data_IF_049039628555
#
_entry.id   IF_049039628555
#
_cell.length_a   1.000
_cell.length_b   1.000
_cell.length_c   1.000
_cell.angle_alpha   90.00
_cell.angle_beta   90.00
_cell.angle_gamma   90.00
#
_symmetry.space_group_name_H-M   'P 1'
#
loop_
_entity.id
_entity.type
_entity.pdbx_description
1 polymer ?
#
# COMPACT_ATOMS: atom_id res chain seq x y z
N UNK A 1 -17.33 -9.47 2.75
CA UNK A 1 -16.10 -10.19 3.11
C UNK A 1 -15.98 -11.79 3.30
N UNK A 2 -15.34 -12.54 3.46
CA UNK A 2 -14.92 -13.56 4.52
C UNK A 2 -14.09 -13.36 5.41
N UNK A 3 -13.97 -14.18 6.42
CA UNK A 3 -13.13 -13.29 7.82
C UNK A 3 -11.83 -14.03 7.65
N UNK A 4 -10.99 -14.81 6.85
CA UNK A 4 -10.19 -15.16 6.29
C UNK A 4 -9.04 -13.87 5.51
N UNK A 5 -9.51 -13.26 4.80
CA UNK A 5 -9.04 -12.25 4.21
C UNK A 5 -8.63 -11.17 4.96
N UNK A 6 -9.29 -10.94 5.80
CA UNK A 6 -9.23 -10.06 6.70
C UNK A 6 -8.43 -10.08 8.04
N UNK A 7 -7.78 -11.76 8.45
CA UNK A 7 -7.02 -11.87 9.20
C UNK A 7 -5.64 -11.79 8.24
N UNK A 8 -5.75 -12.44 6.96
CA UNK A 8 -4.72 -11.91 6.35
C UNK A 8 -4.22 -10.53 6.58
N UNK A 9 -4.95 -9.39 6.02
CA UNK A 9 -4.41 -8.30 6.22
C UNK A 9 -3.81 -8.10 7.12
N UNK A 10 -4.51 -8.55 8.18
CA UNK A 10 -4.09 -7.56 9.43
C UNK A 10 -2.31 -8.34 9.85
N UNK A 11 -2.55 -9.40 9.75
CA UNK A 11 -0.99 -10.62 10.24
C UNK A 11 -0.22 -10.25 9.55
N UNK A 12 -0.44 -9.99 7.64
CA UNK A 12 0.78 -9.62 7.00
C UNK A 12 1.00 -8.54 7.66
N UNK A 13 0.16 -7.54 7.92
CA UNK A 13 1.37 -5.87 9.16
C UNK A 13 1.69 -6.36 9.92
N UNK A 14 1.32 -7.42 10.93
CA UNK A 14 2.05 -7.77 12.08
C UNK A 14 3.29 -8.83 11.68
N UNK A 15 3.23 -9.67 10.54
CA UNK A 15 4.65 -10.12 10.66
C UNK A 15 5.78 -9.24 10.01
N UNK A 16 4.86 -8.20 9.28
CA UNK A 16 6.37 -7.35 8.17
C UNK A 16 6.25 -6.56 9.55
N UNK A 17 5.77 -5.65 10.34
CA UNK A 17 6.27 -5.00 11.10
C UNK A 17 7.49 -5.60 12.17
N UNK A 18 6.51 -6.70 12.54
CA UNK A 18 7.01 -7.39 13.59
C UNK A 18 8.48 -8.18 13.87
N UNK A 19 8.97 -8.16 12.13
CA UNK A 19 10.00 -8.62 11.74
C UNK A 19 11.20 -7.51 12.20
N UNK A 20 10.79 -6.55 12.17
CA UNK A 20 11.42 -5.22 12.08
C UNK A 20 12.52 -4.80 13.89
N UNK A 21 11.67 -5.66 14.52
CA UNK A 21 12.30 -5.48 15.96
C UNK A 21 13.50 -6.84 16.09
N UNK A 22 13.75 -7.45 14.94
CA UNK A 22 15.09 -8.38 14.93
C UNK A 22 15.72 -7.57 14.11
N UNK A 23 15.15 -7.29 12.64
CA UNK A 23 16.18 -6.89 11.15
C UNK A 23 16.11 -5.42 11.59
N UNK A 24 15.70 -4.66 12.43
CA UNK A 24 16.24 -3.34 12.45
C UNK A 24 17.86 -3.08 11.73
N UNK A 25 18.66 -3.43 11.83
CA UNK A 25 20.00 -3.64 11.66
C UNK A 25 20.42 -3.70 10.02
N UNK A 26 19.22 -4.32 9.52
CA UNK A 26 19.46 -4.75 8.18
C UNK A 26 19.88 -3.17 6.91
N UNK A 27 20.63 -3.66 6.13
CA UNK A 27 21.22 -2.90 5.25
C UNK A 27 20.09 -2.28 4.52
N UNK A 28 19.78 -0.61 4.40
CA UNK A 28 19.12 0.30 3.77
C UNK A 28 18.33 -0.01 2.44
N UNK A 29 19.72 -0.59 1.63
CA UNK A 29 20.05 -1.62 0.33
C UNK A 29 18.61 -2.48 0.37
N UNK A 30 18.60 -3.29 0.92
CA UNK A 30 18.16 -4.27 1.19
C UNK A 30 15.96 -4.23 0.84
N UNK A 31 16.02 -3.16 2.07
CA UNK A 31 14.80 -2.81 2.18
C UNK A 31 14.52 -1.77 0.84
N UNK A 32 15.08 -1.47 0.04
CA UNK A 32 14.83 -0.59 -1.07
C UNK A 32 14.89 -1.45 -2.18
N UNK A 33 15.39 -2.66 -2.02
CA UNK A 33 14.98 -3.75 -3.33
C UNK A 33 13.53 -4.37 -3.17
N UNK A 34 13.37 -4.25 -1.83
CA UNK A 34 12.26 -5.37 -1.37
C UNK A 34 10.92 -4.20 -1.69
N UNK A 35 11.30 -3.07 -1.40
CA UNK A 35 10.15 -1.60 -1.80
C UNK A 35 9.97 -1.54 -3.40
N UNK A 36 11.23 -1.71 -3.88
CA UNK A 36 11.13 -1.69 -5.25
C UNK A 36 10.06 -2.98 -6.29
N UNK A 37 10.22 -3.87 -5.56
CA UNK A 37 9.73 -4.96 -6.07
C UNK A 37 8.38 -4.65 -5.76
N UNK A 38 8.24 -4.52 -4.64
CA UNK A 38 6.61 -4.37 -3.98
C UNK A 38 5.71 -3.18 -4.74
N UNK A 39 6.53 -2.37 -4.78
CA UNK A 39 6.02 -0.84 -5.76
C UNK A 39 5.76 -1.28 -7.09
N UNK A 40 6.44 -1.96 -7.96
CA UNK A 40 6.41 -2.51 -9.47
C UNK A 40 4.96 -3.53 -9.73
N UNK A 41 5.13 -4.56 -8.49
CA UNK A 41 4.18 -5.33 -8.85
C UNK A 41 2.55 -4.90 -8.28
N UNK A 42 2.30 -3.75 -7.69
CA UNK A 42 1.39 -3.09 -7.23
C UNK A 42 1.07 -2.28 -8.44
N UNK A 43 2.03 -1.66 -8.97
CA UNK A 43 1.66 -0.59 -10.10
C UNK A 43 1.17 -1.20 -11.23
N UNK A 44 2.21 -2.97 -11.06
CA UNK A 44 1.23 -3.66 -12.38
C UNK A 44 0.02 -4.17 -11.86
N UNK A 45 -0.66 -4.77 -11.20
CA UNK A 45 -1.97 -4.86 -10.57
C UNK A 45 -2.58 -3.60 -10.44
N UNK A 46 -2.28 -2.40 -10.46
CA UNK A 46 -3.48 -1.08 -10.95
C UNK A 46 -3.45 -0.85 -12.31
N UNK A 47 -2.69 -1.26 -12.82
CA UNK A 47 -2.17 -1.21 -14.75
C UNK A 47 -3.65 -2.03 -15.35
N UNK A 48 -3.19 -3.26 -14.71
CA UNK A 48 -3.35 -4.47 -15.54
C UNK A 48 -4.91 -4.72 -15.09
N UNK A 49 -5.25 -4.75 -14.53
CA UNK A 49 -6.00 -5.42 -13.16
C UNK A 49 -7.72 -3.91 -13.00
N UNK A 50 -7.04 -2.81 -12.01
CA UNK A 50 -7.69 -2.25 -11.53
C UNK A 50 -8.09 -1.13 -12.72
N UNK A 51 -7.43 -0.37 -12.94
CA UNK A 51 -7.66 0.19 -14.43
C UNK A 51 -8.75 -0.06 -15.37
N UNK A 52 -8.43 -0.95 -16.46
CA UNK A 52 -9.37 -1.47 -17.41
C UNK A 52 -10.85 -1.79 -16.66
N UNK A 53 -11.07 -1.88 -15.45
CA UNK A 53 -12.39 -2.19 -14.42
C UNK A 53 -12.57 -0.57 -13.66
N UNK A 54 -11.79 0.00 -14.03
CA UNK A 54 -11.95 0.94 -13.15
C UNK A 54 -13.17 1.96 -14.40
N UNK A 55 -12.11 1.45 -15.56
CA UNK A 55 -12.71 2.41 -17.04
C UNK A 55 -14.06 1.84 -17.90
N UNK A 56 -14.46 0.44 -17.09
CA UNK A 56 -15.50 -0.10 -17.73
C UNK A 56 -16.61 0.64 -17.44
N UNK A 57 -17.44 0.82 -19.03
CA UNK A 57 -18.59 1.32 -19.06
C UNK A 57 -18.64 2.73 -19.53
N UNK A 58 -17.28 3.12 -20.00
CA UNK A 58 -17.68 3.88 -21.24
C UNK A 58 -17.41 5.45 -20.60
N UNK A 59 -17.64 5.94 -18.91
CA UNK A 59 -17.48 7.16 -18.29
C UNK A 59 -16.05 7.52 -18.09
N UNK A 60 -15.74 8.85 -18.18
CA UNK A 60 -14.68 9.84 -18.10
C UNK A 60 -14.54 10.33 -16.45
N UNK A 61 -15.70 9.89 -16.26
CA UNK A 61 -15.32 10.58 -14.41
C UNK A 61 -14.81 9.80 -13.51
N UNK A 62 -14.18 8.49 -13.46
CA UNK A 62 -13.53 7.90 -13.04
C UNK A 62 -11.49 8.47 -12.71
N UNK A 63 -11.43 9.13 -14.21
CA UNK A 63 -10.13 9.56 -13.88
C UNK A 63 -9.82 10.54 -13.46
N UNK A 64 -10.82 11.48 -12.63
CA UNK A 64 -10.86 12.34 -11.91
C UNK A 64 -10.80 11.93 -10.55
N UNK A 65 -11.36 10.88 -9.60
CA UNK A 65 -11.37 10.29 -8.66
C UNK A 65 -9.72 9.63 -8.73
N UNK A 66 -9.12 9.32 -9.56
CA UNK A 66 -7.95 8.76 -9.75
C UNK A 66 -6.96 9.48 -9.56
N UNK A 67 -7.29 10.81 -9.81
CA UNK A 67 -6.63 12.15 -9.90
C UNK A 67 -6.58 12.84 -8.25
N UNK A 68 -8.18 12.00 -7.95
CA UNK A 68 -8.16 13.18 -6.16
C UNK A 68 -7.58 12.21 -5.43
N UNK A 69 -7.79 10.88 -5.76
CA UNK A 69 -6.81 9.76 -4.76
C UNK A 69 -5.30 9.97 -5.09
N UNK A 70 -4.69 10.19 -6.06
CA UNK A 70 -2.97 10.40 -6.39
C UNK A 70 -2.87 11.75 -5.50
N UNK A 71 -3.35 12.89 -5.44
CA UNK A 71 -3.37 14.13 -4.51
C UNK A 71 -3.31 14.05 -3.39
N UNK A 72 -4.50 13.45 -2.87
CA UNK A 72 -4.74 13.00 -1.05
C UNK A 72 -3.63 12.25 -1.05
N UNK A 73 -3.30 11.20 -1.47
CA UNK A 73 -1.73 10.54 -0.97
C UNK A 73 -0.83 11.25 -0.81
N UNK A 74 -0.52 12.00 -2.00
CA UNK A 74 0.84 12.82 -1.98
C UNK A 74 0.79 13.94 -0.86
N UNK A 75 -0.72 14.44 -0.31
CA UNK A 75 -0.85 14.93 1.36
C UNK A 75 -0.63 14.03 2.46
N UNK A 76 -0.84 12.94 2.63
CA UNK A 76 -0.99 12.02 3.41
C UNK A 76 0.72 11.60 3.30
N UNK A 77 1.56 11.70 2.69
CA UNK A 77 2.64 11.58 1.98
C UNK A 77 3.62 12.43 2.87
N UNK A 78 2.97 13.97 2.93
CA UNK A 78 3.84 14.99 3.74
C UNK A 78 3.52 14.59 4.95
N UNK A 79 2.62 14.16 5.68
CA UNK A 79 2.13 13.67 7.04
C UNK A 79 3.09 12.62 7.20
N UNK A 80 3.47 11.32 6.44
CA UNK A 80 3.84 9.98 6.97
C UNK A 80 5.90 10.77 6.47
N UNK A 81 5.98 11.64 6.37
CA UNK A 81 7.28 11.52 5.86
C UNK A 81 8.23 10.64 4.57
N UNK A 82 7.55 10.26 4.18
CA UNK A 82 7.82 8.83 3.21
C UNK A 82 7.98 7.82 3.57
N UNK A 83 7.74 7.30 4.94
CA UNK A 83 8.19 5.79 5.60
C UNK A 83 7.51 4.71 4.83
N UNK A 84 6.39 5.34 4.28
CA UNK A 84 5.96 4.18 2.77
C UNK A 84 7.03 3.79 1.84
N UNK A 85 8.33 4.41 1.51
CA UNK A 85 9.14 4.22 0.75
C UNK A 85 10.31 4.12 1.50
N UNK A 86 10.28 3.85 2.58
CA UNK A 86 11.71 3.62 3.14
C UNK A 86 12.47 5.18 3.85
N UNK A 87 11.53 6.14 3.87
CA UNK A 87 12.63 7.28 4.58
C UNK A 87 12.76 6.91 5.40
N UNK A 88 14.01 6.18 6.33
CA UNK A 88 14.44 6.17 7.72
C UNK A 88 15.26 7.46 7.53
N UNK A 89 14.65 8.20 8.35
CA UNK A 89 15.56 9.21 8.69
C UNK A 89 14.92 10.12 9.79
N UNK A 90 15.53 9.70 11.14
CA UNK A 90 14.60 10.65 12.60
C UNK A 90 15.09 11.77 12.65
N UNK A 91 14.39 12.59 12.56
CA UNK A 91 14.57 14.44 12.75
C UNK A 91 15.20 14.32 14.13
N UNK A 92 16.28 15.47 13.99
CA UNK A 92 17.08 15.67 15.07
C UNK A 92 16.24 16.18 16.51
N UNK A 93 14.94 16.40 16.42
CA UNK A 93 14.28 16.78 17.66
C UNK A 93 13.02 15.64 17.26
N UNK A 94 12.54 14.96 18.38
CA UNK A 94 11.64 13.77 18.27
C UNK A 94 10.70 14.63 19.47
N UNK A 95 9.32 14.35 18.67
CA UNK A 95 7.90 15.26 19.39
C UNK A 95 7.10 13.99 19.53
N UNK A 96 5.93 13.65 20.35
CA UNK A 96 4.92 12.78 20.06
C UNK A 96 4.09 13.18 18.68
N UNK A 97 4.19 14.56 18.45
CA UNK A 97 3.57 15.11 16.92
C UNK A 97 3.94 14.71 15.47
N UNK A 98 4.70 13.70 15.61
CA UNK A 98 5.67 13.79 14.64
C UNK A 98 4.80 11.82 14.40
N UNK A 99 5.07 11.44 15.35
CA UNK A 99 4.53 10.44 15.24
C UNK A 99 3.32 10.28 15.13
N UNK A 100 2.05 11.39 15.93
CA UNK A 100 0.50 11.33 15.75
C UNK A 100 0.86 11.36 13.61
N UNK A 101 1.85 12.51 13.46
CA UNK A 101 1.46 12.81 11.64
C UNK A 101 1.62 11.32 10.72
N UNK A 102 2.68 10.64 11.18
CA UNK A 102 3.22 9.50 10.44
C UNK A 102 2.50 8.88 10.85
N UNK A 103 1.45 8.26 12.12
CA UNK A 103 0.33 7.65 12.34
C UNK A 103 -0.75 7.60 11.49
N UNK A 104 -1.47 9.30 11.20
CA UNK A 104 -2.40 9.40 10.74
C UNK A 104 -2.37 9.47 8.88
N UNK A 105 -1.00 9.55 8.30
CA UNK A 105 -0.98 9.16 7.05
C UNK A 105 -1.01 8.26 6.45
N UNK A 106 -0.16 7.69 7.62
CA UNK A 106 -0.08 5.62 6.97
C UNK A 106 -1.41 5.65 7.87
N UNK A 107 -2.21 5.33 8.52
CA UNK A 107 -3.29 4.61 8.60
C UNK A 107 -4.66 5.21 7.95
N UNK A 108 -4.46 6.79 7.62
CA UNK A 108 -6.10 7.15 6.59
C UNK A 108 -5.65 6.18 5.16
N UNK A 109 -4.24 6.42 4.72
CA UNK A 109 -3.77 5.67 3.84
C UNK A 109 -4.15 4.38 3.84
N UNK A 110 -4.02 3.59 4.98
CA UNK A 110 -4.48 1.59 4.87
C UNK A 110 -6.07 1.78 4.76
N UNK A 111 -6.44 2.73 5.64
CA UNK A 111 -7.92 2.69 5.68
C UNK A 111 -8.63 2.80 4.55
N UNK A 112 -8.22 3.34 3.26
CA UNK A 112 -8.89 4.32 2.33
C UNK A 112 -8.96 3.16 1.02
N UNK A 113 -7.48 2.28 1.35
CA UNK A 113 -7.23 1.09 0.46
C UNK A 113 -7.53 0.01 0.97
N UNK A 114 -8.43 0.06 1.86
CA UNK A 114 -8.95 -1.38 2.81
C UNK A 114 -10.24 -1.10 1.97
N UNK A 115 -10.99 0.06 2.19
CA UNK A 115 -12.62 0.38 1.60
C UNK A 115 -12.58 -0.53 0.05
N UNK A 116 -11.70 -0.99 -1.14
CA UNK A 116 -12.53 -1.03 -2.36
C UNK A 116 -12.26 -3.00 -2.31
N UNK A 117 -11.50 -3.49 -0.97
CA UNK A 117 -11.81 -4.77 -1.10
C UNK A 117 -13.08 -5.85 -0.54
N UNK A 118 -14.00 -4.83 -0.51
CA UNK A 118 -15.36 -6.00 0.25
C UNK A 118 -15.99 -5.77 -1.08
N UNK A 119 -16.06 -5.23 -2.05
CA UNK A 119 -17.11 -5.97 -3.70
C UNK A 119 -16.34 -5.67 -4.06
N UNK A 120 -14.62 -5.44 -4.81
CA UNK A 120 -13.85 -5.74 -5.24
C UNK A 120 -13.85 -7.17 -6.33
N UNK A 121 -13.63 -8.23 -5.29
CA UNK A 121 -14.15 -9.59 -5.95
C UNK A 121 -15.85 -10.09 -5.57
N UNK A 122 -16.64 -9.37 -5.85
CA UNK A 122 -18.01 -9.66 -6.06
C UNK A 122 -18.19 -8.98 -7.53
N UNK A 123 -17.76 -7.89 -7.56
CA UNK A 123 -18.08 -7.48 -9.05
C UNK A 123 -16.76 -7.89 -10.24
N UNK A 124 -16.08 -7.65 -10.00
CA UNK A 124 -14.92 -8.89 -10.94
C UNK A 124 -15.48 -9.98 -11.48
N UNK A 125 -16.30 -10.24 -10.27
CA UNK A 125 -16.70 -12.17 -10.63
C UNK A 125 -18.10 -12.13 -11.55
N UNK A 126 -18.74 -10.97 -11.34
CA UNK A 126 -19.76 -10.44 -12.31
C UNK A 126 -19.54 -10.29 -13.52
N UNK A 127 -18.53 -9.71 -13.80
CA UNK A 127 -18.17 -9.14 -15.65
C UNK A 127 -17.36 -10.06 -16.03
N UNK A 128 -16.43 -10.52 -15.59
CA UNK A 128 -15.57 -11.32 -16.15
C UNK A 128 -15.91 -12.93 -16.34
N UNK A 129 -16.72 -13.35 -15.54
CA UNK A 129 -17.23 -15.08 -15.95
C UNK A 129 -16.08 -15.97 -14.81
N UNK A 130 -16.67 -16.66 -14.48
CA UNK A 130 -16.14 -17.88 -13.70
C UNK A 130 -14.98 -18.52 -13.70
N UNK A 131 -13.83 -17.80 -14.83
CA UNK A 131 -12.73 -18.83 -14.90
C UNK A 131 -11.58 -18.38 -13.70
N UNK A 132 -11.53 -17.38 -13.60
CA UNK A 132 -10.45 -16.77 -12.81
C UNK A 132 -10.61 -15.75 -11.64
N UNK A 133 -11.13 -16.11 -10.54
CA UNK A 133 -11.38 -15.35 -9.25
C UNK A 133 -9.87 -14.95 -8.51
N UNK A 134 -8.81 -14.56 -8.86
CA UNK A 134 -8.14 -13.72 -8.23
C UNK A 134 -8.07 -12.92 -7.45
N UNK A 135 -7.82 -13.02 -6.16
CA UNK A 135 -8.06 -12.10 -5.16
C UNK A 135 -6.66 -10.78 -4.90
N UNK A 136 -6.53 -10.03 -6.82
CA UNK A 136 -4.85 -9.28 -6.82
C UNK A 136 -5.27 -8.44 -6.56
N UNK A 137 -6.17 -7.60 -6.49
CA UNK A 137 -6.12 -6.24 -5.20
C UNK A 137 -5.33 -6.87 -3.56
N UNK A 138 -6.08 -7.67 -2.65
CA UNK A 138 -5.34 -8.15 -1.52
C UNK A 138 -4.66 -8.52 -1.72
N UNK A 139 -3.73 -9.48 -2.83
CA UNK A 139 -2.37 -9.68 -3.05
C UNK A 139 -1.30 -8.62 -2.91
N UNK A 140 -1.65 -7.55 -3.78
CA UNK A 140 -1.13 -6.24 -4.33
C UNK A 140 -0.93 -5.56 -2.79
N UNK A 141 -2.25 -5.20 -1.59
CA UNK A 141 -2.50 -4.64 -0.36
C UNK A 141 -1.09 -5.49 0.28
N UNK A 142 -1.60 -6.47 0.48
CA UNK A 142 -0.37 -7.53 1.59
C UNK A 142 1.11 -7.29 0.86
N UNK A 143 1.20 -7.31 -0.07
CA UNK A 143 2.97 -7.22 -0.86
C UNK A 143 3.66 -6.13 -0.54
N UNK A 144 2.72 -4.83 -0.47
CA UNK A 144 3.19 -3.76 0.16
C UNK A 144 2.66 -3.51 1.35
N UNK A 145 2.39 -4.18 2.12
CA UNK A 145 2.04 -3.85 3.46
C UNK A 145 3.17 -4.05 4.24
N UNK A 146 3.27 -5.48 3.98
CA UNK A 146 4.58 -6.42 4.26
C UNK A 146 6.01 -5.19 4.58
N UNK A 147 6.66 -4.34 3.66
CA UNK A 147 7.84 -3.52 3.67
C UNK A 147 7.06 -2.57 4.18
N UNK A 148 5.84 -1.32 4.24
CA UNK A 148 5.65 -0.31 4.97
C UNK A 148 5.88 -0.69 6.33
N UNK A 149 5.10 -1.81 6.95
CA UNK A 149 4.76 -1.82 8.29
C UNK A 149 6.41 -2.26 8.66
N UNK A 150 7.38 -2.18 8.51
CA UNK A 150 8.55 -2.88 8.51
C UNK A 150 9.43 -1.68 8.57
N UNK A 151 9.12 -0.46 7.47
CA UNK A 151 9.61 0.89 7.97
C UNK A 151 9.16 1.29 8.69
N UNK A 152 7.85 1.37 8.94
CA UNK A 152 6.95 2.07 10.33
C UNK A 152 7.77 1.53 11.45
N UNK A 153 7.73 0.00 12.07
CA UNK A 153 8.62 -0.34 13.14
C UNK A 153 10.18 0.00 13.05
N UNK A 154 10.88 0.01 12.50
CA UNK A 154 12.38 0.82 12.28
C UNK A 154 11.92 2.26 12.20
N UNK A 155 11.38 2.95 11.81
CA UNK A 155 11.36 4.32 12.36
C UNK A 155 11.08 4.24 13.57
N UNK A 156 10.11 3.95 14.07
CA UNK A 156 9.83 3.80 15.44
C UNK A 156 10.67 3.88 16.85
N UNK A 157 11.33 2.80 16.50
CA UNK A 157 12.42 2.32 17.29
C UNK A 157 14.12 2.90 16.98
N UNK A 158 14.07 3.30 15.69
CA UNK A 158 15.15 4.56 15.74
C UNK A 158 14.64 5.68 16.26
N UNK A 159 13.48 6.58 16.15
CA UNK A 159 12.87 7.07 17.81
C UNK A 159 13.19 6.67 18.53
N UNK A 160 13.86 6.07 19.43
CA UNK A 160 13.43 5.48 20.55
C UNK A 160 12.57 5.43 21.03
N UNK A 161 11.35 5.19 20.91
CA UNK A 161 9.77 5.04 20.90
C UNK A 161 10.06 3.45 22.02
N UNK A 162 9.34 3.43 23.13
CA UNK A 162 9.51 2.01 24.10
C UNK A 162 8.43 0.87 23.24
N UNK A 163 9.06 -0.01 23.29
CA UNK A 163 8.57 -1.38 22.38
C UNK A 163 7.05 -1.71 22.54
N UNK A 164 6.59 -0.88 23.81
CA UNK A 164 4.89 -1.41 23.74
C UNK A 164 4.15 -0.37 22.97
N UNK A 165 5.07 1.11 22.95
CA UNK A 165 4.33 1.81 22.18
C UNK A 165 4.37 1.63 20.30
N UNK A 166 5.28 1.09 20.06
CA UNK A 166 5.86 0.72 18.61
C UNK A 166 4.45 -0.33 18.65
N UNK A 167 4.91 -1.23 19.37
CA UNK A 167 3.94 -2.47 19.07
C UNK A 167 2.48 -1.81 19.30
N UNK A 168 1.77 -1.12 19.86
CA UNK A 168 0.29 -0.45 19.70
C UNK A 168 0.25 0.37 18.56
N UNK A 169 1.58 1.02 17.82
CA UNK A 169 1.01 1.96 16.80
C UNK A 169 0.90 0.95 15.44
N UNK A 170 1.75 -0.59 15.88
CA UNK A 170 1.53 -1.10 14.68
C UNK A 170 0.30 -2.11 14.60
N UNK A 171 -0.37 -2.64 15.97
CA UNK A 171 -1.89 -2.72 15.82
C UNK A 171 -2.87 -1.98 15.51
N UNK A 172 -2.19 -0.38 15.31
CA UNK A 172 -3.61 0.27 15.15
C UNK A 172 -3.63 0.41 13.69
N UNK A 173 -1.78 0.72 13.02
CA UNK A 173 -1.65 0.13 11.51
C UNK A 173 -2.39 -0.99 10.70
N UNK A 174 -2.15 -2.06 11.76
CA UNK A 174 -2.49 -3.65 10.86
C UNK A 174 -4.20 -4.17 10.72
N UNK A 175 -5.00 -2.89 11.93
CA UNK A 175 -6.65 -2.45 11.79
C UNK A 175 -6.77 -1.98 10.54
N UNK A 176 -6.06 -0.65 10.48
CA UNK A 176 -6.60 -0.28 8.93
C UNK A 176 -7.79 -0.47 7.73
N UNK A 177 -6.90 -1.14 7.30
CA UNK A 177 -7.29 -2.01 5.89
C UNK A 177 -8.34 -2.97 6.13
N UNK A 178 -8.64 -3.67 7.23
CA UNK A 178 -9.68 -4.88 8.19
C UNK A 178 -11.19 -3.69 7.74
N UNK A 179 -10.45 -2.74 8.85
CA UNK A 179 -11.46 -1.96 9.24
C UNK A 179 -11.78 -0.65 7.79
N UNK A 180 -11.16 -0.26 7.20
CA UNK A 180 -11.96 0.05 5.84
C UNK A 180 -12.63 -0.83 4.80
N UNK A 181 -12.38 -2.20 5.05
CA UNK A 181 -12.83 -3.00 4.03
C UNK A 181 -14.61 -3.25 4.85
N UNK A 182 -14.53 -3.45 6.53
CA UNK A 182 -15.37 -3.73 7.02
C UNK A 182 -16.45 -2.48 7.17
N UNK A 183 -15.97 -1.07 6.95
CA UNK A 183 -17.03 -0.34 7.03
C UNK A 183 -17.57 -0.32 5.56
N UNK A 184 -17.06 -0.32 4.47
CA UNK A 184 -17.66 -0.39 3.06
C UNK A 184 -18.14 -1.28 3.02
N UNK A 185 -18.20 -2.80 3.56
CA UNK A 185 -19.23 -4.12 3.32
C UNK A 185 -20.65 -2.86 4.18
N UNK A 186 -20.69 -2.16 5.13
CA UNK A 186 -21.37 -2.38 6.62
C UNK A 186 -22.39 -1.52 6.09
N UNK A 187 -22.03 -0.49 5.10
CA UNK A 187 -22.62 0.90 5.33
C UNK A 187 -23.54 0.79 3.19
N UNK A 188 -23.02 -0.38 2.81
CA UNK A 188 -23.96 -0.66 1.83
C UNK A 188 -23.95 0.34 0.47
N UNK A 189 -22.21 0.48 0.23
CA UNK A 189 -22.10 1.52 -0.84
C UNK A 189 -22.89 1.17 -1.90
N UNK A 190 -23.80 1.76 -2.86
CA UNK A 190 -24.18 1.84 -4.72
C UNK A 190 -22.80 2.15 -5.34
N UNK A 191 -22.83 0.75 -6.39
CA UNK A 191 -22.29 0.64 -7.28
C UNK A 191 -21.51 1.90 -7.98
N UNK A 192 -22.02 3.09 -8.41
CA UNK A 192 -21.46 4.36 -8.76
C UNK A 192 -20.06 4.56 -7.74
N UNK A 193 -20.55 4.98 -6.47
CA UNK A 193 -19.61 5.45 -5.14
C UNK A 193 -18.55 3.95 -5.12
N UNK A 194 -19.19 2.92 -5.59
CA UNK A 194 -18.00 1.39 -5.27
C UNK A 194 -16.67 1.66 -6.59
N UNK A 195 -17.27 2.41 -7.87
CA UNK A 195 -16.62 2.26 -8.76
C UNK A 195 -15.62 3.97 -8.51
N UNK A 196 -16.24 4.85 -7.73
CA UNK A 196 -15.38 5.58 -7.72
C UNK A 196 -14.14 6.03 -6.60
N UNK A 197 -14.53 5.03 -5.31
CA UNK A 197 -13.89 4.53 -4.70
C UNK A 197 -12.63 3.56 -4.74
N UNK A 198 -12.87 2.93 -5.61
CA UNK A 198 -11.92 2.02 -6.13
C UNK A 198 -11.07 2.82 -7.31
N UNK A 199 -11.25 3.66 -7.93
CA UNK A 199 -10.65 4.55 -8.73
C UNK A 199 -9.81 5.79 -7.94
N UNK A 200 -10.48 6.28 -6.85
CA UNK A 200 -9.73 7.12 -5.78
C UNK A 200 -8.55 6.32 -5.41
N UNK A 201 -8.53 4.81 -4.44
CA UNK A 201 -7.69 3.82 -4.33
C UNK A 201 -6.53 3.28 -5.32
N UNK A 202 -6.90 3.38 -6.77
CA UNK A 202 -6.00 3.20 -8.10
C UNK A 202 -5.12 4.53 -8.00
N UNK A 203 -5.76 5.77 -7.98
CA UNK A 203 -4.90 6.96 -7.72
C UNK A 203 -3.69 7.17 -6.25
N UNK A 204 -4.20 6.47 -5.43
CA UNK A 204 -3.62 6.36 -4.37
C UNK A 204 -2.01 5.68 -4.80
N UNK A 205 -2.62 4.45 -5.06
CA UNK A 205 -1.57 3.28 -5.28
C UNK A 205 -0.68 3.49 -6.37
N UNK A 206 -0.95 4.29 -7.39
CA UNK A 206 -0.07 5.08 -8.74
C UNK A 206 0.78 5.67 -8.00
N UNK A 207 0.44 6.73 -6.88
CA UNK A 207 1.05 7.71 -6.38
C UNK A 207 2.11 6.62 -5.58
N UNK A 208 1.70 5.51 -4.75
CA UNK A 208 3.05 5.11 -3.70
C UNK A 208 3.88 4.31 -4.74
N UNK A 209 3.16 3.79 -5.70
CA UNK A 209 4.44 3.07 -6.48
C UNK A 209 5.29 3.66 -7.68
N UNK A 210 4.96 4.97 -7.63
CA UNK A 210 5.94 5.78 -8.36
C UNK A 210 6.49 6.63 -8.22
N UNK A 211 6.51 7.28 -6.72
CA UNK A 211 7.30 7.86 -5.31
C UNK A 211 8.61 6.55 -5.19
N UNK A 212 7.79 5.24 -5.23
CA UNK A 212 8.98 3.67 -4.67
C UNK A 212 10.07 3.73 -6.07
N UNK A 213 9.56 3.56 -7.05
CA UNK A 213 10.30 3.51 -8.51
C UNK A 213 11.60 4.75 -8.53
N UNK A 214 10.50 5.79 -8.51
CA UNK A 214 11.74 6.99 -8.73
C UNK A 214 12.47 7.75 -7.98
N UNK A 215 11.99 7.70 -6.86
CA UNK A 215 12.33 9.06 -5.82
C UNK A 215 13.45 8.20 -5.21
N UNK A 216 13.27 7.08 -4.76
CA UNK A 216 14.25 6.02 -3.54
C UNK A 216 15.91 6.42 -4.45
N UNK A 217 16.51 6.98 -5.31
CA UNK A 217 17.92 7.68 -5.82
C UNK A 217 18.33 8.36 -5.36
N UNK A 218 18.66 9.09 -4.15
CA UNK A 218 19.07 10.19 -3.75
C UNK A 218 20.96 10.36 -3.56
N UNK A 219 21.54 9.54 -3.74
CA UNK A 219 22.64 9.52 -3.57
C UNK A 219 23.81 8.99 -4.68
N UNK A 220 23.69 9.26 -5.82
CA UNK A 220 24.86 9.54 -6.74
C UNK A 220 24.14 9.02 -8.14
N UNK A 221 24.06 10.63 -9.59
CA UNK A 221 23.55 10.23 -10.72
C UNK A 221 23.07 9.30 -11.46
N UNK A 222 22.15 9.43 -12.09
CA UNK A 222 21.27 8.90 -13.43
C UNK A 222 20.93 7.68 -13.12
N UNK A 223 21.54 6.64 -12.88
CA UNK A 223 21.32 5.46 -12.97
C UNK A 223 20.81 4.20 -11.95
N UNK A 224 19.65 3.52 -12.17
CA UNK A 224 18.87 2.35 -11.36
C UNK A 224 20.14 1.12 -10.76
N UNK A 225 20.07 0.97 -9.68
CA UNK A 225 21.23 0.10 -9.64
C UNK A 225 20.35 -1.86 -10.22
N UNK A 226 21.19 -2.33 -11.00
CA UNK A 226 21.16 -3.74 -11.36
C UNK A 226 20.35 -4.29 -10.81
N UNK A 227 20.51 -4.77 -9.27
CA UNK A 227 19.72 -5.48 -8.24
C UNK A 227 17.85 -4.72 -8.24
N UNK A 228 18.14 -3.15 -8.24
CA UNK A 228 16.73 -2.70 -8.17
C UNK A 228 16.38 -2.51 -9.59
N UNK A 229 16.89 -2.24 -10.71
CA UNK A 229 16.08 -3.00 -11.90
C UNK A 229 15.56 -4.32 -12.04
N UNK A 230 16.23 -5.16 -11.40
CA UNK A 230 15.75 -6.95 -11.44
C UNK A 230 15.01 -7.15 -10.78
N UNK A 231 14.78 -6.50 -9.26
CA UNK A 231 13.41 -6.26 -8.56
C UNK A 231 12.16 -5.75 -9.30
N UNK A 232 12.41 -4.41 -10.08
CA UNK A 232 11.31 -3.86 -10.41
C UNK A 232 10.59 -5.06 -11.21
N UNK A 233 11.77 -5.34 -12.02
CA UNK A 233 10.92 -6.24 -13.62
C UNK A 233 10.87 -7.82 -12.97
N UNK A 234 11.22 -8.07 -11.74
CA UNK A 234 10.74 -9.02 -11.51
C UNK A 234 8.77 -9.10 -10.40
N UNK A 235 9.03 -7.38 -10.66
CA UNK A 235 7.40 -7.89 -9.51
C UNK A 235 6.33 -7.07 -10.77
N UNK A 236 7.10 -6.73 -11.85
CA UNK A 236 6.12 -6.42 -12.98
C UNK A 236 5.86 -7.25 -13.81
N UNK A 237 6.59 -8.50 -14.17
CA UNK A 237 6.86 -9.67 -14.57
C UNK A 237 5.65 -10.69 -14.23
N UNK A 238 5.68 -10.94 -12.30
CA UNK A 238 4.85 -11.64 -11.77
C UNK A 238 3.36 -11.04 -11.98
N UNK A 239 3.15 -9.52 -11.89
CA UNK A 239 1.93 -9.30 -11.95
C UNK A 239 1.56 -9.39 -13.37
N UNK A 240 2.57 -9.46 -14.40
CA UNK A 240 1.73 -9.85 -16.02
C UNK A 240 1.92 -11.26 -16.18
N UNK A 241 2.36 -11.93 -15.08
CA UNK A 241 2.09 -13.83 -14.76
C UNK A 241 0.46 -13.71 -14.18
N UNK A 242 -0.12 -12.79 -13.43
CA UNK A 242 -1.65 -12.57 -13.49
C UNK A 242 -2.58 -12.87 -14.50
N UNK A 243 -2.70 -12.31 -15.38
CA UNK A 243 -3.52 -12.13 -16.55
C UNK A 243 -3.43 -12.65 -17.74
N UNK A 244 -2.39 -14.11 -17.75
CA UNK A 244 -2.11 -15.12 -18.22
C UNK A 244 -2.93 -16.93 -17.75
#
# INVERSE_FOLDING_TARGET
>A
MPAWQLLLLFFSVLIGGGSGFYFQKEKKGLLQIVLSFSGSYILGIAVLHLMPWVFSGGDHQPGLWILAGFFVQLLLEQLSVGVEHGHIHAPHKFSNTFVLSVMAGLCIHAFVEGMPLSYYGEMHQAEVGAGHTHNHLLYGIILHHIPAAFALVVLLLVSQLQKKWVWLCLFIFAAMSPLGALLADSISIPTPWQKSILAFAVGSLLHISTVILFEMDSSSHHYISTKKLAAIAAGLFISILTIL
#
